data_IF_880653223412
#
_entry.id   IF_880653223412
#
_cell.length_a   1.000
_cell.length_b   1.000
_cell.length_c   1.000
_cell.angle_alpha   90.00
_cell.angle_beta   90.00
_cell.angle_gamma   90.00
#
_symmetry.space_group_name_H-M   'P 1'
#
loop_
_entity.id
_entity.type
_entity.pdbx_description
1 polymer ?
#
# COMPACT_ATOMS: atom_id res chain seq x y z
N UNK A 1 -18.49 11.82 -14.20
CA UNK A 1 -17.88 11.29 -13.22
C UNK A 1 -19.83 10.79 -12.25
N UNK A 2 -20.09 9.63 -12.52
CA UNK A 2 -21.10 9.08 -11.80
C UNK A 2 -21.59 9.34 -10.30
N UNK A 3 -22.92 9.33 -10.24
CA UNK A 3 -23.34 10.13 -9.12
C UNK A 3 -22.71 9.17 -7.72
N UNK A 4 -22.78 7.97 -7.77
CA UNK A 4 -21.59 6.75 -7.14
C UNK A 4 -20.70 6.89 -6.81
N UNK A 5 -19.51 7.42 -7.66
CA UNK A 5 -17.98 7.35 -7.78
C UNK A 5 -17.78 8.79 -6.74
N UNK A 6 -18.62 9.96 -7.09
CA UNK A 6 -18.75 11.19 -6.27
C UNK A 6 -18.77 10.94 -4.69
N UNK A 7 -19.87 9.88 -4.31
CA UNK A 7 -20.66 9.69 -2.77
C UNK A 7 -19.24 8.78 -2.79
N UNK A 8 -18.78 7.98 -3.52
CA UNK A 8 -17.57 6.79 -2.81
C UNK A 8 -16.89 7.94 -2.32
N UNK A 9 -16.24 9.50 -2.76
CA UNK A 9 -15.39 10.35 -3.06
C UNK A 9 -15.26 10.91 -1.73
N UNK A 10 -16.56 11.72 -1.30
CA UNK A 10 -16.81 12.37 -0.34
C UNK A 10 -16.87 11.43 1.32
N UNK A 11 -17.78 10.43 1.14
CA UNK A 11 -17.12 9.29 1.93
C UNK A 11 -15.85 9.12 2.49
N UNK A 12 -14.89 8.82 1.59
CA UNK A 12 -13.26 8.83 1.62
C UNK A 12 -12.66 10.17 2.17
N UNK A 13 -13.07 11.34 1.61
CA UNK A 13 -12.58 12.33 2.31
C UNK A 13 -12.92 12.56 3.65
N UNK A 14 -14.30 12.41 3.99
CA UNK A 14 -14.37 12.13 5.26
C UNK A 14 -13.98 11.45 6.75
N UNK A 15 -13.59 9.90 5.60
CA UNK A 15 -13.07 9.26 6.72
C UNK A 15 -11.73 9.68 6.99
N UNK A 16 -11.08 10.40 5.83
CA UNK A 16 -9.57 10.34 5.85
C UNK A 16 -9.56 11.71 6.73
N UNK A 17 -10.06 12.67 6.92
CA UNK A 17 -10.16 14.29 8.01
C UNK A 17 -10.43 13.33 9.41
N UNK A 18 -11.28 12.76 9.59
CA UNK A 18 -11.92 11.31 11.29
C UNK A 18 -10.05 10.80 11.84
N UNK A 19 -9.74 10.54 10.62
CA UNK A 19 -8.72 9.80 10.83
C UNK A 19 -7.05 11.12 11.03
N UNK A 20 -7.00 11.53 9.88
CA UNK A 20 -6.06 12.32 9.90
C UNK A 20 -6.04 13.79 10.69
N UNK A 21 -7.28 13.99 11.34
CA UNK A 21 -7.52 14.87 12.59
C UNK A 21 -6.31 15.79 13.09
N UNK A 22 -5.48 16.66 12.78
CA UNK A 22 -3.88 17.26 13.30
C UNK A 22 -4.24 18.00 14.17
N UNK A 23 -5.01 17.65 15.01
CA UNK A 23 -5.14 18.18 16.21
C UNK A 23 -4.48 17.47 17.89
N UNK A 24 -3.47 16.49 17.07
CA UNK A 24 -2.99 15.22 18.03
C UNK A 24 -1.37 15.30 17.20
N UNK A 25 -0.70 16.61 17.30
CA UNK A 25 1.16 16.21 17.18
C UNK A 25 1.39 15.45 18.11
N UNK A 26 2.43 14.59 17.94
CA UNK A 26 3.05 13.62 18.58
C UNK A 26 2.50 12.49 19.33
N UNK A 27 1.17 11.91 18.61
CA UNK A 27 1.11 10.25 19.57
C UNK A 27 1.61 9.41 19.22
N UNK A 28 2.36 8.42 19.94
CA UNK A 28 3.09 7.26 19.61
C UNK A 28 2.51 6.37 18.93
N UNK A 29 1.28 6.30 18.64
CA UNK A 29 0.09 5.61 17.59
C UNK A 29 0.59 5.88 16.27
N UNK A 30 0.84 7.39 15.91
CA UNK A 30 1.25 7.97 14.95
C UNK A 30 2.20 7.60 14.45
N UNK A 31 3.46 7.86 15.35
CA UNK A 31 5.25 6.86 15.07
C UNK A 31 4.65 5.37 14.48
N UNK A 32 3.93 5.05 15.85
CA UNK A 32 4.15 2.86 15.21
C UNK A 32 3.33 2.85 14.33
N UNK A 33 1.93 3.66 13.77
CA UNK A 33 1.86 3.21 12.42
C UNK A 33 2.56 3.52 11.01
N UNK A 34 3.38 4.64 11.21
CA UNK A 34 4.43 5.26 10.43
C UNK A 34 5.50 3.76 10.13
N UNK A 35 5.68 3.45 11.30
CA UNK A 35 6.74 2.49 11.13
C UNK A 35 5.70 1.52 10.51
N UNK A 36 4.94 1.20 11.21
CA UNK A 36 4.41 -0.64 10.48
C UNK A 36 4.32 -0.20 8.85
N UNK A 37 3.89 1.02 8.24
CA UNK A 37 3.44 1.54 7.33
C UNK A 37 4.93 1.03 6.26
N UNK A 38 5.97 1.31 6.69
CA UNK A 38 7.27 1.19 6.39
C UNK A 38 7.25 -0.23 6.13
N UNK A 39 6.90 -1.26 6.87
CA UNK A 39 6.78 -2.32 5.98
C UNK A 39 6.63 -3.06 4.84
N UNK A 40 5.45 -2.09 4.37
CA UNK A 40 5.00 -2.06 3.04
C UNK A 40 5.81 -1.67 1.86
N UNK A 41 6.77 -1.13 2.25
CA UNK A 41 7.89 -0.28 1.29
C UNK A 41 8.18 -1.29 -0.08
N UNK A 42 8.19 -3.08 0.14
CA UNK A 42 8.69 -3.94 -0.44
C UNK A 42 9.79 -4.46 -0.34
N UNK A 43 10.28 -3.70 0.08
CA UNK A 43 12.25 -4.57 1.31
C UNK A 43 11.88 -5.58 1.74
N UNK A 44 11.00 -5.60 2.33
CA UNK A 44 9.96 -7.08 3.61
C UNK A 44 9.71 -7.96 2.17
N UNK A 45 9.01 -7.76 1.36
CA UNK A 45 8.75 -8.54 0.44
C UNK A 45 9.59 -9.36 -0.07
N UNK A 46 10.51 -8.25 -0.94
CA UNK A 46 12.05 -8.80 -1.29
C UNK A 46 12.46 -9.68 -0.44
N UNK A 47 12.55 -9.43 0.18
CA UNK A 47 13.68 -10.36 1.68
C UNK A 47 12.71 -11.58 2.05
N UNK A 48 11.68 -11.52 1.98
CA UNK A 48 10.93 -12.80 2.19
C UNK A 48 11.17 -13.60 0.81
N UNK A 49 10.85 -13.34 -0.40
CA UNK A 49 11.16 -13.84 -1.30
C UNK A 49 12.64 -14.80 -1.44
N UNK A 50 13.67 -13.77 -0.95
CA UNK A 50 14.63 -14.36 -0.69
C UNK A 50 15.30 -15.30 0.19
N UNK A 51 14.84 -14.89 1.17
CA UNK A 51 15.24 -16.02 2.04
C UNK A 51 13.95 -17.11 2.54
N UNK A 52 12.48 -16.98 1.67
CA UNK A 52 11.93 -17.81 1.41
C UNK A 52 12.27 -19.10 0.52
N UNK A 53 13.46 -18.66 -0.67
CA UNK A 53 13.68 -19.61 -1.87
C UNK A 53 14.84 -20.25 -0.61
N UNK A 54 15.84 -20.07 0.52
CA UNK A 54 16.30 -21.25 1.01
C UNK A 54 16.02 -22.10 1.56
N UNK A 55 14.58 -21.66 2.81
CA UNK A 55 13.91 -22.23 3.53
C UNK A 55 12.96 -23.16 3.31
N UNK A 56 12.00 -22.76 2.36
CA UNK A 56 10.92 -23.42 2.08
C UNK A 56 11.43 -24.58 0.88
N UNK A 57 10.74 -25.90 1.22
CA UNK A 57 10.88 -27.19 0.74
C UNK A 57 10.97 -27.40 -0.15
N UNK A 58 9.72 -26.46 -1.20
CA UNK A 58 9.67 -26.36 -2.37
C UNK A 58 10.09 -24.83 -3.20
N UNK A 59 11.45 -24.77 -3.08
CA UNK A 59 12.06 -23.62 -3.43
C UNK A 59 11.48 -22.90 -4.85
N UNK A 60 11.43 -23.78 -6.10
CA UNK A 60 11.20 -23.63 -7.22
C UNK A 60 9.51 -22.85 -7.07
N UNK A 61 8.74 -23.70 -6.40
CA UNK A 61 7.42 -23.44 -6.53
C UNK A 61 7.02 -22.25 -5.90
N UNK A 62 7.84 -22.20 -4.81
CA UNK A 62 7.64 -20.72 -4.15
C UNK A 62 7.79 -19.49 -4.68
N UNK A 63 9.32 -19.61 -5.41
CA UNK A 63 9.88 -18.44 -6.44
C UNK A 63 8.70 -18.04 -7.51
N UNK A 64 7.91 -18.99 -8.12
CA UNK A 64 7.73 -19.04 -9.17
C UNK A 64 6.50 -18.19 -8.79
N UNK A 65 5.82 -18.81 -7.53
CA UNK A 65 4.43 -18.08 -7.22
C UNK A 65 4.87 -16.94 -6.68
N UNK A 66 5.64 -16.47 -6.13
CA UNK A 66 6.21 -15.30 -5.41
C UNK A 66 6.44 -14.20 -7.15
N UNK A 67 7.27 -14.69 -7.78
CA UNK A 67 7.31 -13.87 -9.09
C UNK A 67 5.97 -13.45 -9.57
N UNK A 68 4.85 -14.73 -9.70
CA UNK A 68 3.69 -14.08 -10.64
C UNK A 68 3.47 -13.18 -9.47
N UNK A 69 2.70 -12.96 -8.15
CA UNK A 69 2.03 -12.52 -7.69
C UNK A 69 2.67 -11.39 -7.50
N UNK A 70 3.76 -10.89 -7.58
CA UNK A 70 4.74 -9.56 -7.57
C UNK A 70 4.02 -8.75 -8.74
N UNK A 71 4.20 -9.65 -10.29
CA UNK A 71 4.21 -9.37 -11.26
C UNK A 71 2.84 -8.83 -11.35
N UNK A 72 2.14 -9.67 -10.79
CA UNK A 72 0.50 -9.21 -11.21
C UNK A 72 -0.23 -8.05 -9.95
N UNK A 73 0.61 -8.24 -9.10
CA UNK A 73 0.46 -7.16 -8.00
C UNK A 73 0.84 -5.02 -8.58
N UNK A 74 2.12 -5.30 -9.46
CA UNK A 74 2.62 -4.17 -10.24
C UNK A 74 1.72 -3.78 -11.26
N UNK A 75 1.37 -5.00 -12.48
CA UNK A 75 0.94 -4.41 -13.18
C UNK A 75 -0.43 -4.09 -12.72
N UNK A 76 -1.54 -4.66 -12.04
CA UNK A 76 -2.94 -4.04 -11.57
C UNK A 76 -2.95 -2.46 -10.76
N UNK A 77 -1.25 -2.50 -9.92
CA UNK A 77 -1.14 -1.23 -9.74
C UNK A 77 -0.85 -0.10 -10.64
N UNK A 78 -0.39 -0.50 -11.34
CA UNK A 78 0.18 0.52 -12.80
C UNK A 78 -1.05 1.15 -13.72
N UNK A 79 -1.82 -0.17 -13.71
CA UNK A 79 -3.64 -0.17 -14.99
C UNK A 79 -4.46 0.85 -13.91
N UNK A 80 -4.19 0.50 -12.37
CA UNK A 80 -5.36 1.18 -11.87
C UNK A 80 -4.63 2.74 -11.18
N UNK A 81 -3.51 2.63 -11.04
CA UNK A 81 -2.88 4.09 -10.91
C UNK A 81 -3.24 5.14 -12.22
N UNK A 82 -2.40 4.60 -13.36
CA UNK A 82 -2.95 5.31 -14.35
C UNK A 82 -4.62 5.71 -14.97
N UNK A 83 -5.26 4.46 -14.24
CA UNK A 83 -6.91 4.37 -14.97
C UNK A 83 -7.65 5.53 -14.18
N UNK A 84 -7.28 5.31 -12.35
CA UNK A 84 -8.37 6.27 -11.78
C UNK A 84 -7.73 7.79 -11.64
N UNK A 85 -6.67 7.76 -11.47
CA UNK A 85 -5.56 9.35 -11.59
C UNK A 85 -6.57 10.19 -10.28
N UNK A 86 -6.26 9.22 -9.30
CA UNK A 86 -7.18 9.86 -7.98
C UNK A 86 -6.16 10.85 -7.40
N UNK A 87 -6.53 12.30 -7.36
CA UNK A 87 -5.43 12.68 -6.93
C UNK A 87 -4.85 12.69 -5.21
N UNK A 88 -3.96 13.08 -4.51
CA UNK A 88 -3.22 12.81 -3.04
C UNK A 88 -4.29 13.72 -2.42
N UNK A 89 -4.76 13.78 -1.06
CA UNK A 89 -5.15 15.09 -0.79
C UNK A 89 -4.42 15.99 0.16
N UNK A 90 -3.11 15.86 -0.20
CA UNK A 90 -2.41 17.45 0.73
C UNK A 90 -2.55 18.10 -0.89
N UNK A 91 -3.28 17.59 -1.94
CA UNK A 91 -2.53 18.96 -3.13
C UNK A 91 -4.52 19.49 -3.81
N UNK A 92 -4.87 18.80 -2.97
CA UNK A 92 -6.56 19.50 -3.48
C UNK A 92 -6.82 20.26 -1.70
N UNK A 93 -6.48 19.56 -0.37
CA UNK A 93 -6.88 20.46 0.70
C UNK A 93 -5.96 21.09 1.02
N UNK A 94 -6.15 22.34 1.64
CA UNK A 94 -5.41 23.72 2.04
C UNK A 94 -4.94 23.16 3.69
N UNK A 95 -4.18 23.32 4.32
CA UNK A 95 -3.47 22.53 5.77
C UNK A 95 -3.17 21.36 6.11
N UNK A 96 -3.64 20.21 4.89
CA UNK A 96 -3.27 19.06 4.90
C UNK A 96 -1.80 19.09 4.87
N UNK A 97 -0.55 19.16 5.40
CA UNK A 97 0.63 19.19 4.86
C UNK A 97 1.09 17.46 4.65
N UNK A 98 2.19 17.09 3.65
CA UNK A 98 2.56 16.29 3.64
C UNK A 98 4.01 15.99 4.50
N UNK A 99 4.07 14.96 5.32
CA UNK A 99 5.61 15.02 5.91
C UNK A 99 6.54 14.83 4.73
N UNK A 100 6.32 14.13 3.26
CA UNK A 100 7.05 12.92 2.77
C UNK A 100 6.69 13.67 1.29
N UNK A 101 6.83 14.28 -0.17
CA UNK A 101 6.70 14.52 -1.12
C UNK A 101 7.02 12.59 -1.86
N UNK A 102 5.81 12.26 -2.49
CA UNK A 102 5.59 10.95 -2.93
C UNK A 102 6.15 11.75 -4.14
N UNK A 103 6.81 10.07 -4.71
CA UNK A 103 7.62 10.35 -6.47
C UNK A 103 6.15 10.14 -7.46
N UNK A 104 4.72 9.41 -6.86
CA UNK A 104 3.75 9.34 -7.39
C UNK A 104 2.71 10.49 -7.14
N UNK A 105 2.01 11.00 -8.32
CA UNK A 105 1.17 12.01 -8.10
C UNK A 105 -0.42 11.28 -7.72
N UNK A 106 -0.84 9.72 -7.93
CA UNK A 106 -1.81 9.86 -7.43
C UNK A 106 -1.67 8.76 -6.23
N UNK A 107 -3.25 8.66 -5.58
CA UNK A 107 -3.60 8.72 -4.39
C UNK A 107 -3.83 7.08 -4.23
N UNK A 108 -4.69 6.25 -5.22
CA UNK A 108 -4.89 5.39 -5.44
C UNK A 108 -4.21 4.41 -6.66
N UNK A 109 -4.07 2.68 -6.23
CA UNK A 109 -4.09 2.17 -5.37
C UNK A 109 -2.90 2.18 -4.42
N UNK A 110 -2.91 1.87 -3.40
CA UNK A 110 -1.39 1.71 -2.37
C UNK A 110 -0.83 0.78 -2.58
N UNK A 111 0.49 1.37 -3.00
CA UNK A 111 1.77 0.52 -3.19
C UNK A 111 2.07 -0.25 -2.04
N UNK A 112 2.11 0.22 -0.65
CA UNK A 112 2.59 -0.14 0.40
C UNK A 112 1.52 -1.47 0.65
N UNK A 113 -0.13 -1.41 0.39
CA UNK A 113 -0.70 -2.33 1.02
C UNK A 113 -0.97 -3.65 0.36
N UNK A 114 -0.68 -3.06 -1.49
CA UNK A 114 -0.51 -4.35 -2.33
C UNK A 114 0.95 -5.07 -1.72
N UNK A 115 2.21 -4.55 -1.65
CA UNK A 115 3.47 -5.13 -0.92
C UNK A 115 3.11 -6.22 -0.39
N UNK A 116 2.80 -5.35 0.71
CA UNK A 116 2.40 -6.08 2.31
C UNK A 116 1.07 -7.31 2.53
N UNK A 117 0.13 -6.97 1.13
CA UNK A 117 -1.11 -8.26 0.89
C UNK A 117 -0.53 -9.57 0.06
N UNK A 118 0.23 -8.84 -0.72
CA UNK A 118 1.33 -10.01 -1.99
C UNK A 118 2.29 -10.84 -0.63
N UNK A 119 2.79 -10.14 0.30
CA UNK A 119 3.68 -11.15 1.43
C UNK A 119 2.99 -11.84 2.26
N UNK A 120 2.26 -11.32 2.72
CA UNK A 120 0.97 -11.82 3.86
C UNK A 120 0.82 -13.46 3.09
N UNK A 121 0.05 -13.09 1.74
CA UNK A 121 -0.78 -14.53 1.09
C UNK A 121 0.64 -15.29 0.98
N UNK A 122 2.10 -14.94 0.71
CA UNK A 122 3.00 -16.00 0.20
C UNK A 122 3.46 -16.41 1.76
N UNK A 123 3.64 -15.73 2.74
CA UNK A 123 4.02 -16.14 3.94
C UNK A 123 2.64 -17.29 4.36
N UNK A 124 1.69 -17.07 4.40
CA UNK A 124 0.49 -17.72 4.76
C UNK A 124 0.46 -19.29 4.21
N UNK A 125 1.05 -19.23 2.38
CA UNK A 125 0.38 -20.33 1.65
C UNK A 125 1.64 -21.51 1.81
N UNK A 126 2.91 -20.87 2.10
CA UNK A 126 3.88 -21.60 1.89
C UNK A 126 4.91 -21.59 3.38
N UNK A 127 4.21 -20.99 4.13
CA UNK A 127 5.26 -21.07 5.37
C UNK A 127 3.69 -21.20 7.19
N UNK A 128 3.29 -22.35 7.02
CA UNK A 128 1.92 -22.69 7.83
C UNK A 128 2.59 -22.63 8.98
#
# INVERSE_FOLDING_TARGET
MSELLQWVQQKDEKYFFIIFDNKSTRSFWKIFLEYVSKTGDGYLLFLTTLFGFFISDNSYQFIKVALFAIALDKIIYLILKKSLKRPRPFRQIEGVKSKLIPFDEFSFPSGHTGSATVLTLLVYYFFP
#
